data_IF_561398632845
#
_entry.id   IF_561398632845
#
_cell.length_a   1.000
_cell.length_b   1.000
_cell.length_c   1.000
_cell.angle_alpha   90.00
_cell.angle_beta   90.00
_cell.angle_gamma   90.00
#
_symmetry.space_group_name_H-M   'P 1'
#
loop_
_entity.id
_entity.type
_entity.pdbx_description
1 polymer ?
#
# COMPACT_ATOMS: atom_id res chain seq x y z
N UNK A 1 -17.89 -14.06 46.43
CA UNK A 1 -18.29 -15.56 46.02
C UNK A 1 -19.17 -16.34 45.53
N UNK A 2 -19.78 -15.82 44.27
CA UNK A 2 -20.97 -16.19 43.77
C UNK A 2 -20.57 -17.34 42.69
N UNK A 3 -20.71 -18.76 42.43
CA UNK A 3 -20.71 -19.84 41.59
C UNK A 3 -20.93 -19.76 40.43
N UNK A 4 -19.76 -19.89 40.13
CA UNK A 4 -19.17 -20.72 37.91
C UNK A 4 -19.92 -22.38 37.81
N UNK A 5 -20.72 -22.25 38.48
CA UNK A 5 -21.46 -23.87 37.64
C UNK A 5 -23.05 -23.71 37.87
N UNK A 6 -23.75 -23.46 36.55
CA UNK A 6 -25.06 -23.67 36.34
C UNK A 6 -25.41 -23.42 34.78
N UNK A 7 -24.79 -23.78 33.79
CA UNK A 7 -25.45 -23.82 31.80
C UNK A 7 -24.77 -25.12 31.56
N UNK A 8 -24.64 -26.56 31.80
CA UNK A 8 -24.32 -26.98 31.05
C UNK A 8 -25.58 -28.29 31.11
N UNK A 9 -27.15 -28.95 30.27
CA UNK A 9 -27.64 -29.62 30.09
C UNK A 9 -28.56 -29.23 29.28
N UNK A 10 -28.72 -30.20 28.32
CA UNK A 10 -29.25 -30.51 27.26
C UNK A 10 -29.78 -29.48 26.14
N UNK A 11 -29.20 -30.21 24.77
CA UNK A 11 -29.80 -30.70 23.51
C UNK A 11 -29.48 -31.51 22.82
N UNK A 12 -29.54 -33.18 23.18
CA UNK A 12 -29.05 -34.26 22.22
C UNK A 12 -29.83 -33.88 21.09
N UNK A 13 -28.62 -34.57 19.79
CA UNK A 13 -29.09 -35.03 18.41
C UNK A 13 -29.93 -34.42 17.87
N UNK A 14 -29.44 -33.76 16.70
CA UNK A 14 -30.00 -34.27 15.41
C UNK A 14 -28.81 -34.21 13.89
N UNK A 15 -27.80 -35.31 13.48
CA UNK A 15 -27.24 -35.32 12.14
C UNK A 15 -28.05 -34.62 11.32
N UNK A 16 -27.19 -33.25 10.86
CA UNK A 16 -27.12 -32.93 9.30
C UNK A 16 -25.68 -32.55 9.05
N UNK A 17 -25.93 -33.80 8.10
CA UNK A 17 -24.46 -33.98 7.23
C UNK A 17 -24.49 -32.71 6.50
N UNK A 18 -23.92 -31.28 6.92
CA UNK A 18 -23.15 -30.35 6.41
C UNK A 18 -22.33 -30.26 5.52
N UNK A 19 -22.46 -30.84 3.89
CA UNK A 19 -22.03 -30.70 2.48
C UNK A 19 -20.93 -29.83 2.64
N UNK A 20 -19.79 -30.11 2.59
CA UNK A 20 -18.48 -29.00 2.65
C UNK A 20 -19.01 -28.94 0.88
N UNK A 21 -19.18 -27.46 0.67
CA UNK A 21 -19.78 -27.46 -0.30
C UNK A 21 -18.63 -26.41 -1.21
N UNK A 22 -17.77 -27.62 -2.14
CA UNK A 22 -16.92 -27.11 -2.97
C UNK A 22 -17.72 -25.87 -3.94
N UNK A 23 -17.44 -24.61 -3.50
CA UNK A 23 -17.99 -23.34 -4.14
C UNK A 23 -17.08 -23.98 -5.89
N UNK A 24 -18.09 -24.18 -7.08
CA UNK A 24 -18.19 -24.26 -8.44
C UNK A 24 -17.30 -23.16 -8.56
N UNK A 25 -16.61 -22.92 -9.85
CA UNK A 25 -16.30 -21.90 -10.66
C UNK A 25 -17.08 -20.37 -11.02
N UNK A 26 -18.47 -20.74 -10.90
CA UNK A 26 -19.38 -19.92 -11.08
C UNK A 26 -19.57 -18.85 -9.76
N UNK A 27 -19.46 -19.51 -8.30
CA UNK A 27 -19.43 -18.69 -7.27
C UNK A 27 -17.93 -17.83 -7.18
N UNK A 28 -16.89 -17.94 -7.40
CA UNK A 28 -16.04 -17.15 -8.08
C UNK A 28 -16.12 -15.98 -8.66
N UNK A 29 -16.97 -15.94 -9.90
CA UNK A 29 -17.24 -14.86 -10.80
C UNK A 29 -17.97 -14.02 -10.16
N UNK A 30 -18.85 -14.26 -8.72
CA UNK A 30 -19.84 -12.98 -8.50
C UNK A 30 -19.02 -12.36 -7.17
N UNK A 31 -18.12 -13.18 -7.00
CA UNK A 31 -17.28 -12.70 -5.89
C UNK A 31 -16.04 -11.41 -6.02
N UNK A 32 -15.73 -10.60 -5.07
CA UNK A 32 -14.73 -9.65 -5.56
C UNK A 32 -13.05 -9.82 -4.78
N UNK A 33 -11.93 -9.38 -5.09
CA UNK A 33 -11.07 -9.46 -4.66
C UNK A 33 -10.85 -9.49 -2.99
N UNK A 34 -12.02 -8.43 -2.70
CA UNK A 34 -12.06 -8.14 -0.88
C UNK A 34 -12.73 -9.37 -0.29
N UNK A 35 -13.55 -10.53 -0.73
CA UNK A 35 -13.76 -11.36 -0.17
C UNK A 35 -12.42 -12.17 -0.51
N UNK A 36 -11.95 -13.06 -1.30
CA UNK A 36 -11.15 -13.87 -1.70
C UNK A 36 -10.03 -13.46 -0.88
N UNK A 37 -9.48 -12.27 -0.11
CA UNK A 37 -8.10 -11.53 0.61
C UNK A 37 -8.41 -12.15 2.01
N UNK A 38 -10.15 -11.62 2.46
CA UNK A 38 -10.72 -11.84 3.94
C UNK A 38 -10.24 -13.11 4.19
N UNK A 39 -10.43 -14.32 3.51
CA UNK A 39 -10.24 -15.79 3.67
C UNK A 39 -9.20 -16.37 3.67
N UNK A 40 -8.61 -15.34 3.67
CA UNK A 40 -6.94 -15.44 3.79
C UNK A 40 -6.11 -14.96 5.14
N UNK A 41 -7.20 -14.03 5.71
CA UNK A 41 -7.42 -12.86 6.72
C UNK A 41 -6.22 -11.83 6.37
N UNK A 42 -6.20 -11.93 4.82
CA UNK A 42 -5.55 -10.62 4.06
C UNK A 42 -7.03 -9.30 3.85
N UNK A 43 -5.89 -8.13 4.00
CA UNK A 43 -7.24 -7.20 3.08
C UNK A 43 -6.51 -7.04 1.79
N UNK A 44 -7.64 -6.43 1.05
CA UNK A 44 -7.68 -6.47 -0.29
C UNK A 44 -8.06 -5.09 -0.68
N UNK A 45 -7.54 -3.71 -1.61
CA UNK A 45 -7.64 -2.59 -1.40
C UNK A 45 -6.96 -2.19 -2.86
N UNK A 46 -7.21 -0.89 -2.58
CA UNK A 46 -6.82 0.18 -3.87
C UNK A 46 -6.76 1.37 -3.42
N UNK A 47 -5.78 2.51 -4.29
CA UNK A 47 -6.01 3.73 -4.49
C UNK A 47 -6.61 4.64 -4.90
N UNK A 48 -7.43 5.36 -4.00
CA UNK A 48 -9.04 5.98 -4.44
C UNK A 48 -8.80 7.82 -4.00
N UNK A 49 -9.45 8.72 -4.97
CA UNK A 49 -9.80 9.82 -5.14
C UNK A 49 -10.99 10.05 -4.72
N UNK A 50 -11.21 11.46 -3.90
CA UNK A 50 -12.40 11.92 -3.65
C UNK A 50 -13.18 11.83 -4.88
N UNK A 51 -13.08 13.05 -5.79
CA UNK A 51 -13.69 12.92 -7.36
C UNK A 51 -14.38 11.25 -7.87
N UNK A 52 -13.59 10.27 -7.64
CA UNK A 52 -13.76 9.04 -8.29
C UNK A 52 -14.92 8.43 -7.86
N UNK A 53 -14.99 8.93 -6.69
CA UNK A 53 -16.27 8.57 -5.54
C UNK A 53 -17.80 8.65 -5.85
N UNK A 54 -17.81 10.14 -6.84
CA UNK A 54 -18.52 10.68 -7.47
C UNK A 54 -19.40 10.41 -8.71
N UNK A 55 -18.30 9.12 -9.37
CA UNK A 55 -19.28 8.30 -10.09
C UNK A 55 -19.64 7.27 -9.43
N UNK A 56 -21.07 6.87 -9.66
CA UNK A 56 -21.94 5.73 -8.71
C UNK A 56 -21.30 3.98 -9.40
N UNK A 57 -20.97 3.65 -10.77
CA UNK A 57 -20.50 3.08 -11.46
C UNK A 57 -19.26 2.33 -10.30
N UNK A 58 -18.63 3.63 -10.25
CA UNK A 58 -16.92 3.15 -10.04
C UNK A 58 -17.14 2.69 -8.39
N UNK A 59 -17.82 3.67 -7.71
CA UNK A 59 -18.07 3.14 -6.18
C UNK A 59 -18.85 2.44 -5.92
N UNK A 60 -19.74 1.28 -6.79
CA UNK A 60 -20.45 0.36 -6.55
C UNK A 60 -19.20 -0.93 -6.77
N UNK A 61 -18.46 -1.14 -7.78
CA UNK A 61 -17.27 -1.67 -8.09
C UNK A 61 -16.21 -1.45 -7.31
N UNK A 62 -15.61 -0.43 -6.40
CA UNK A 62 -14.97 -0.31 -5.15
C UNK A 62 -15.60 -0.85 -4.34
N UNK A 63 -16.88 -1.07 -3.50
CA UNK A 63 -17.62 -1.36 -2.46
C UNK A 63 -17.55 -2.95 -2.88
N UNK A 64 -17.44 -3.57 -3.72
CA UNK A 64 -17.70 -5.24 -4.24
C UNK A 64 -16.30 -5.46 -4.44
N UNK A 65 -14.91 -4.83 -4.92
CA UNK A 65 -13.65 -5.82 -4.78
C UNK A 65 -13.04 -5.20 -3.61
N UNK A 66 -12.95 -3.96 -2.90
CA UNK A 66 -12.07 -3.53 -2.41
C UNK A 66 -12.39 -3.57 -0.57
N UNK A 67 -11.84 -4.31 0.60
CA UNK A 67 -12.10 -3.66 1.95
C UNK A 67 -11.45 -2.66 2.43
N UNK A 68 -9.91 -2.28 1.99
CA UNK A 68 -9.12 -1.33 2.28
C UNK A 68 -9.14 -0.34 1.36
N UNK A 69 -9.08 0.92 1.57
CA UNK A 69 -8.16 2.16 0.41
C UNK A 69 -7.15 2.64 1.22
N UNK A 70 -6.73 3.47 0.08
CA UNK A 70 -5.58 4.30 0.14
C UNK A 70 -5.76 5.75 -0.46
N UNK A 71 -5.48 7.19 0.19
CA UNK A 71 -5.71 8.60 -0.26
C UNK A 71 -5.34 8.25 -1.43
N UNK A 72 -5.19 8.20 -2.35
CA UNK A 72 -4.31 8.96 -3.66
C UNK A 72 -3.49 10.34 -3.45
N UNK A 73 -4.48 11.18 -2.96
CA UNK A 73 -4.18 12.40 -3.18
C UNK A 73 -4.43 12.95 -1.51
N UNK A 74 -5.23 13.03 -1.10
CA UNK A 74 -6.03 14.45 0.17
C UNK A 74 -5.29 13.95 1.17
N UNK A 75 -4.72 13.14 1.79
CA UNK A 75 -2.93 12.89 2.60
C UNK A 75 -2.29 13.59 2.26
N UNK A 76 -2.02 14.11 0.94
CA UNK A 76 -0.55 14.32 0.84
C UNK A 76 -0.70 15.46 1.62
N UNK A 77 0.90 15.78 1.96
CA UNK A 77 1.29 17.10 2.62
C UNK A 77 0.92 18.28 2.33
N UNK A 78 0.92 18.86 0.41
CA UNK A 78 0.33 19.14 -0.10
C UNK A 78 -1.42 19.89 -0.76
N UNK A 79 -2.23 18.41 -0.05
CA UNK A 79 -3.24 18.92 -0.18
C UNK A 79 -3.57 19.61 1.04
N UNK A 80 -2.97 19.12 2.60
CA UNK A 80 -3.61 19.08 3.72
C UNK A 80 -2.94 20.55 3.90
N UNK A 81 -1.79 20.76 3.86
CA UNK A 81 -0.91 22.16 4.54
C UNK A 81 -0.36 23.23 3.50
N UNK A 82 -1.52 23.69 2.72
CA UNK A 82 -1.14 24.62 1.51
C UNK A 82 -0.77 25.74 2.22
N UNK A 83 -1.37 26.41 3.20
CA UNK A 83 -0.80 27.40 3.77
C UNK A 83 -0.19 27.29 4.81
N UNK A 84 0.91 27.55 5.38
CA UNK A 84 1.81 26.91 6.60
C UNK A 84 1.11 27.27 7.89
N UNK A 85 0.36 26.26 8.84
CA UNK A 85 0.17 26.03 10.19
C UNK A 85 -1.59 25.75 9.65
N UNK A 86 -2.31 26.19 8.19
CA UNK A 86 -3.51 25.38 8.16
C UNK A 86 -3.58 24.52 7.48
N UNK A 87 -4.86 23.58 8.18
CA UNK A 87 -4.50 22.04 8.02
C UNK A 87 -6.39 21.96 7.30
N UNK A 88 -6.15 21.77 6.18
CA UNK A 88 -7.54 21.07 5.51
C UNK A 88 -7.41 19.56 5.86
N UNK A 89 -8.49 19.14 6.00
CA UNK A 89 -8.61 17.61 6.35
C UNK A 89 -9.98 16.62 5.49
N UNK A 90 -10.59 17.83 4.96
CA UNK A 90 -11.88 17.68 4.19
C UNK A 90 -11.86 16.33 3.58
N UNK A 91 -11.03 15.99 2.49
CA UNK A 91 -10.72 15.27 1.34
C UNK A 91 -10.75 14.09 2.37
N UNK A 92 -9.11 13.86 2.89
CA UNK A 92 -8.92 12.69 3.96
C UNK A 92 -10.32 12.00 4.42
N UNK A 93 -11.09 13.24 5.54
CA UNK A 93 -12.10 13.23 6.19
C UNK A 93 -13.40 12.56 5.40
N UNK A 94 -13.70 12.52 4.11
CA UNK A 94 -14.42 12.30 3.16
C UNK A 94 -14.10 10.85 2.57
N UNK A 95 -12.89 10.35 2.27
CA UNK A 95 -12.61 9.21 2.08
C UNK A 95 -12.61 8.19 3.25
N UNK A 96 -12.74 8.84 4.48
CA UNK A 96 -12.80 7.97 5.83
C UNK A 96 -14.07 7.65 6.14
N UNK A 97 -15.31 8.56 5.85
CA UNK A 97 -16.49 8.21 6.40
C UNK A 97 -17.02 7.70 4.92
N UNK A 98 -16.20 7.83 3.88
CA UNK A 98 -17.48 6.76 3.20
C UNK A 98 -16.52 5.18 3.30
N UNK A 99 -15.31 5.14 3.59
CA UNK A 99 -14.36 3.85 4.19
C UNK A 99 -15.62 2.89 4.97
N UNK A 100 -15.95 4.05 6.26
CA UNK A 100 -16.64 3.82 7.38
C UNK A 100 -17.79 3.30 6.64
N UNK A 101 -18.44 3.78 5.91
CA UNK A 101 -20.45 3.72 5.39
C UNK A 101 -19.61 2.74 4.68
N UNK A 102 -19.30 2.10 4.13
CA UNK A 102 -19.39 0.75 3.27
C UNK A 102 -18.44 -0.39 3.80
N UNK A 103 -17.85 -0.44 5.18
CA UNK A 103 -17.86 -1.57 5.92
C UNK A 103 -15.91 -1.81 5.69
N UNK A 104 -15.22 -0.76 5.18
CA UNK A 104 -13.95 -0.53 4.61
C UNK A 104 -13.07 0.01 5.63
N UNK A 105 -11.68 -0.30 5.72
CA UNK A 105 -10.69 0.67 5.95
C UNK A 105 -10.11 1.32 5.41
N UNK A 106 -9.33 2.44 5.63
CA UNK A 106 -8.34 3.42 5.40
C UNK A 106 -7.53 3.64 6.21
N UNK A 107 -6.15 3.68 5.20
CA UNK A 107 -4.43 3.72 5.72
C UNK A 107 -4.16 5.41 4.44
N UNK A 108 -3.42 5.64 5.90
CA UNK A 108 -3.10 7.45 5.50
C UNK A 108 -1.66 7.03 4.92
N UNK A 109 -1.61 7.57 3.20
CA UNK A 109 -0.24 7.90 3.03
C UNK A 109 -0.07 9.62 2.28
N UNK A 110 0.56 10.21 2.40
CA UNK A 110 1.97 10.09 3.44
C UNK A 110 2.10 10.77 4.02
N UNK A 111 2.78 10.73 5.77
CA UNK A 111 3.48 11.74 6.51
C UNK A 111 4.36 12.07 5.92
N UNK A 112 5.76 11.84 5.73
CA UNK A 112 7.19 13.07 5.08
C UNK A 112 7.29 11.67 3.78
N UNK A 113 7.63 12.73 2.76
CA UNK A 113 8.06 12.36 1.49
C UNK A 113 8.95 13.41 0.76
N UNK A 114 9.38 12.82 0.07
CA UNK A 114 10.28 14.08 -0.91
C UNK A 114 10.08 15.15 -1.51
N UNK A 115 8.69 14.50 -2.47
CA UNK A 115 7.71 15.31 -3.61
C UNK A 115 6.43 15.41 -2.25
N UNK A 116 5.38 16.27 -3.30
CA UNK A 116 3.60 16.50 -3.10
C UNK A 116 4.10 17.46 -1.19
N UNK A 117 4.74 18.24 -1.38
CA UNK A 117 4.82 19.16 -0.26
C UNK A 117 4.32 20.56 -0.96
N UNK A 118 3.92 21.53 0.25
CA UNK A 118 3.92 22.84 -0.88
C UNK A 118 5.03 23.82 -0.67
N UNK A 119 5.00 24.30 -1.80
CA UNK A 119 6.05 25.12 -2.58
C UNK A 119 6.79 25.54 -1.04
N UNK A 120 6.22 26.59 0.02
CA UNK A 120 7.12 26.96 1.03
C UNK A 120 7.95 26.23 1.95
N UNK A 121 7.49 24.88 1.91
CA UNK A 121 7.92 23.97 3.33
C UNK A 121 9.40 23.50 2.68
N UNK A 122 9.99 23.38 1.53
CA UNK A 122 11.82 23.17 1.23
C UNK A 122 12.67 24.40 1.65
N UNK A 123 12.10 25.20 1.21
CA UNK A 123 12.61 26.67 1.66
C UNK A 123 12.82 26.88 2.87
N UNK A 124 11.73 26.82 3.94
CA UNK A 124 11.58 27.33 5.43
C UNK A 124 12.48 26.28 6.32
N UNK A 125 12.22 24.81 5.32
CA UNK A 125 12.99 23.82 5.88
C UNK A 125 15.03 24.19 6.32
N UNK A 126 14.82 24.25 4.93
CA UNK A 126 16.61 24.44 3.87
C UNK A 126 17.17 25.50 5.41
N UNK A 127 16.34 26.72 5.34
CA UNK A 127 16.50 27.89 6.49
C UNK A 127 16.29 27.99 7.88
N UNK A 128 15.60 27.21 8.67
CA UNK A 128 15.43 27.40 9.85
C UNK A 128 16.21 26.16 10.62
N UNK A 129 16.34 24.84 10.12
CA UNK A 129 16.47 23.86 10.23
C UNK A 129 15.68 23.31 11.54
N UNK A 130 14.51 23.74 11.58
CA UNK A 130 13.45 23.55 12.72
C UNK A 130 12.67 22.15 12.21
N UNK A 131 13.17 21.21 13.23
CA UNK A 131 12.41 20.03 13.04
C UNK A 131 11.06 19.85 13.55
N UNK A 132 10.45 21.06 14.10
CA UNK A 132 9.07 21.12 14.33
C UNK A 132 8.25 21.37 13.15
N UNK A 133 9.12 21.56 12.08
CA UNK A 133 8.37 21.42 10.95
C UNK A 133 8.12 20.54 9.64
N UNK A 134 8.76 19.39 10.68
CA UNK A 134 8.47 17.81 10.20
C UNK A 134 7.41 17.04 11.47
N UNK A 135 8.05 17.13 12.72
CA UNK A 135 7.35 16.34 13.56
C UNK A 135 5.88 16.79 14.30
N UNK A 136 5.84 18.47 14.26
CA UNK A 136 4.48 19.30 14.33
C UNK A 136 3.44 18.74 13.55
N UNK A 137 4.11 18.54 12.22
CA UNK A 137 2.79 18.10 11.24
C UNK A 137 2.24 16.61 10.91
N UNK A 138 3.92 15.86 11.51
CA UNK A 138 3.29 14.32 11.78
C UNK A 138 2.28 14.31 12.60
N UNK A 139 2.58 14.59 14.26
CA UNK A 139 1.54 15.07 15.32
C UNK A 139 0.34 15.44 14.52
N UNK A 140 -0.01 16.49 14.11
CA UNK A 140 -1.51 16.89 13.72
C UNK A 140 -2.14 16.40 13.07
N UNK A 141 -1.42 15.15 12.05
CA UNK A 141 -2.17 14.61 11.12
C UNK A 141 -2.33 12.99 11.53
N UNK A 142 -1.34 12.18 12.73
CA UNK A 142 -1.25 11.52 13.36
C UNK A 142 -2.77 11.53 13.88
N UNK A 143 -2.35 12.41 15.45
CA UNK A 143 -3.84 12.55 15.86
C UNK A 143 -4.88 12.96 15.58
N UNK A 144 -5.31 13.86 14.36
CA UNK A 144 -6.26 14.22 13.61
C UNK A 144 -7.23 12.94 13.10
N UNK A 145 -6.88 11.70 12.65
CA UNK A 145 -6.97 10.30 12.45
C UNK A 145 -6.66 8.97 13.05
N UNK A 146 -6.70 9.61 14.38
CA UNK A 146 -6.25 8.68 15.84
C UNK A 146 -6.99 7.34 15.89
N UNK A 147 -6.55 6.31 15.92
CA UNK A 147 -7.62 4.63 16.05
C UNK A 147 -8.25 4.78 14.60
N UNK A 148 -8.34 5.55 13.92
CA UNK A 148 -8.92 5.63 12.69
C UNK A 148 -9.00 4.84 11.79
N UNK A 149 -7.36 4.68 11.31
CA UNK A 149 -6.76 4.44 10.03
C UNK A 149 -6.21 2.80 10.23
N UNK A 150 -6.29 2.36 9.56
CA UNK A 150 -5.53 0.80 9.18
C UNK A 150 -3.79 1.00 9.72
N UNK A 151 -3.44 2.08 9.15
CA UNK A 151 -1.68 2.22 9.05
C UNK A 151 -1.53 3.30 8.37
N UNK A 152 -0.49 4.46 8.59
CA UNK A 152 0.55 5.04 8.23
C UNK A 152 1.28 4.65 7.57
N UNK A 153 1.82 5.03 6.00
CA UNK A 153 3.14 5.18 5.58
C UNK A 153 3.77 6.47 6.19
N UNK A 154 4.94 6.37 7.06
CA UNK A 154 5.10 7.24 7.99
C UNK A 154 6.38 8.05 7.27
N UNK A 155 6.65 7.35 5.85
CA UNK A 155 8.08 8.05 5.45
C UNK A 155 8.14 6.87 4.37
N UNK A 156 7.65 7.94 2.81
CA UNK A 156 7.94 7.31 2.00
C UNK A 156 9.51 7.59 0.90
N UNK A 157 9.69 6.49 0.31
CA UNK A 157 11.07 6.58 -0.90
C UNK A 157 12.06 7.33 -0.36
N UNK A 158 12.51 6.71 1.17
CA UNK A 158 13.97 7.39 1.15
C UNK A 158 14.82 6.81 0.89
N UNK A 159 14.85 5.44 0.22
CA UNK A 159 15.93 4.93 -0.56
C UNK A 159 16.28 5.07 -1.96
N UNK A 160 17.35 5.95 -2.01
CA UNK A 160 17.36 5.49 -3.55
C UNK A 160 19.69 5.17 -3.83
N UNK A 161 19.64 4.07 -3.58
CA UNK A 161 21.09 3.35 -3.60
C UNK A 161 21.97 4.44 -4.91
N UNK A 162 20.98 4.55 -6.13
CA UNK A 162 21.49 4.92 -7.52
C UNK A 162 22.20 6.26 -7.02
N UNK A 163 22.12 7.08 -6.20
CA UNK A 163 22.12 8.35 -6.28
C UNK A 163 23.68 8.75 -5.43
N UNK A 164 24.40 7.35 -5.42
CA UNK A 164 25.63 7.35 -5.20
C UNK A 164 26.06 7.76 -3.71
N UNK A 165 25.40 8.05 -2.84
CA UNK A 165 25.89 7.95 -1.32
C UNK A 165 25.86 6.70 -0.78
N UNK A 166 26.88 6.54 -0.04
CA UNK A 166 27.12 5.41 0.64
C UNK A 166 26.09 4.70 1.82
N UNK A 167 25.31 5.31 2.36
CA UNK A 167 24.21 4.96 3.03
C UNK A 167 22.96 4.59 2.39
N UNK A 168 23.02 4.93 0.82
CA UNK A 168 21.88 4.27 0.14
C UNK A 168 20.71 4.56 0.41
N UNK A 169 20.81 6.41 1.27
CA UNK A 169 19.32 7.39 1.15
C UNK A 169 19.27 8.21 0.08
N UNK A 170 18.02 8.32 -0.07
CA UNK A 170 17.80 9.72 -1.28
C UNK A 170 18.33 11.41 -1.10
N UNK A 171 18.76 11.82 -1.68
CA UNK A 171 18.92 13.14 -1.64
C UNK A 171 17.96 14.12 -1.83
N UNK A 172 17.02 14.89 -0.84
CA UNK A 172 16.51 15.46 -0.48
C UNK A 172 16.40 16.70 0.50
N UNK A 173 15.62 17.63 0.83
CA UNK A 173 15.53 18.49 1.58
C UNK A 173 15.76 18.38 3.21
N UNK A 174 14.98 17.14 3.47
CA UNK A 174 14.82 16.41 4.72
C UNK A 174 16.33 16.16 4.99
N UNK A 175 17.08 15.01 4.22
CA UNK A 175 17.74 14.83 4.19
C UNK A 175 18.94 15.71 4.52
N UNK A 176 19.16 16.98 4.00
CA UNK A 176 19.99 18.19 3.73
C UNK A 176 20.10 18.56 5.16
N UNK A 177 18.60 19.16 5.72
CA UNK A 177 18.57 19.91 6.86
C UNK A 177 18.77 19.16 8.03
N UNK A 178 18.77 17.53 8.75
CA UNK A 178 18.28 16.83 9.08
C UNK A 178 19.18 15.83 9.48
N UNK A 179 19.57 15.54 8.17
CA UNK A 179 20.72 13.99 8.11
C UNK A 179 19.81 12.89 8.50
N UNK A 180 20.23 11.86 8.35
CA UNK A 180 19.55 10.31 8.20
C UNK A 180 18.79 10.36 9.45
N UNK A 181 18.49 11.21 10.16
CA UNK A 181 17.67 11.41 12.03
C UNK A 181 16.03 11.86 11.56
N UNK A 182 15.89 12.19 10.23
CA UNK A 182 14.61 13.14 9.70
C UNK A 182 13.62 11.53 9.66
N UNK A 183 13.72 10.16 9.32
CA UNK A 183 13.69 9.10 9.01
C UNK A 183 12.80 8.82 11.10
N UNK A 184 13.37 8.99 11.34
CA UNK A 184 13.60 7.91 13.02
C UNK A 184 12.94 9.12 13.67
N UNK A 185 13.34 10.53 13.53
CA UNK A 185 11.67 11.85 14.55
C UNK A 185 10.46 11.80 13.92
N UNK A 186 10.44 11.63 11.91
CA UNK A 186 9.47 10.58 11.49
C UNK A 186 7.97 9.97 12.48
N UNK A 187 9.16 9.06 12.94
CA UNK A 187 8.53 7.26 13.14
C UNK A 187 8.20 7.39 14.74
N UNK A 188 9.29 8.06 15.41
CA UNK A 188 8.94 8.80 16.84
C UNK A 188 7.67 9.28 17.37
N UNK A 189 7.54 10.29 16.19
CA UNK A 189 6.16 11.75 16.05
C UNK A 189 5.16 10.71 15.98
N UNK A 190 4.95 9.89 15.02
CA UNK A 190 3.95 9.35 14.84
C UNK A 190 3.51 8.38 15.74
N UNK A 191 4.54 7.47 16.32
CA UNK A 191 4.33 6.74 17.87
C UNK A 191 3.71 7.45 18.61
N UNK A 192 4.31 8.16 19.10
CA UNK A 192 4.20 9.37 19.97
C UNK A 192 2.48 10.08 19.98
N UNK A 193 1.99 10.33 18.66
CA UNK A 193 0.82 10.86 18.79
C UNK A 193 -0.41 10.11 18.97
N UNK A 194 -0.12 8.32 18.26
CA UNK A 194 -0.81 7.19 18.51
C UNK A 194 -0.13 6.10 18.44
N UNK A 195 -0.30 5.65 19.45
CA UNK A 195 0.48 4.62 20.13
C UNK A 195 0.14 2.95 19.33
N UNK A 196 -1.31 3.12 19.46
CA UNK A 196 -1.78 2.16 18.45
C UNK A 196 -1.41 1.99 17.20
N UNK A 197 -1.21 3.08 16.23
CA UNK A 197 -1.06 2.78 14.85
C UNK A 197 0.15 2.25 14.09
N UNK A 198 0.00 1.45 13.22
CA UNK A 198 0.28 0.76 13.04
C UNK A 198 1.70 1.94 11.94
N UNK A 199 2.60 1.87 11.84
CA UNK A 199 3.85 2.67 11.04
C UNK A 199 4.18 1.44 10.14
N UNK A 200 4.37 2.33 8.99
CA UNK A 200 5.23 1.48 7.74
C UNK A 200 5.80 2.26 6.72
N UNK A 201 7.41 1.64 6.82
CA UNK A 201 8.16 2.48 5.89
C UNK A 201 7.87 1.80 4.73
N UNK A 202 7.44 2.60 3.62
CA UNK A 202 6.69 2.41 1.93
C UNK A 202 7.74 3.22 1.33
N UNK A 203 8.30 2.39 0.38
CA UNK A 203 9.35 1.91 -0.93
C UNK A 203 8.78 1.60 -2.00
N UNK A 204 9.77 1.78 -2.92
CA UNK A 204 9.75 1.43 -4.30
C UNK A 204 11.09 0.55 -4.86
N UNK A 205 11.21 0.23 -6.20
CA UNK A 205 12.66 -0.46 -6.64
C UNK A 205 12.83 -2.18 -5.90
N UNK A 206 12.06 -2.44 -5.03
CA UNK A 206 12.84 -3.46 -4.26
C UNK A 206 12.09 -4.71 -5.33
N UNK A 207 10.89 -4.77 -6.20
CA UNK A 207 10.31 -5.90 -7.08
C UNK A 207 11.02 -6.10 -7.73
N UNK A 208 11.48 -5.30 -8.91
CA UNK A 208 12.38 -6.24 -10.46
C UNK A 208 13.33 -7.09 -9.86
N UNK A 209 13.68 -7.44 -11.10
CA UNK A 209 14.96 -8.44 -11.11
C UNK A 209 16.20 -7.85 -12.01
N UNK A 210 15.97 -6.54 -12.24
CA UNK A 210 17.74 -5.00 -12.51
C UNK A 210 18.55 -5.70 -11.18
N UNK A 211 20.15 -5.18 -11.52
CA UNK A 211 21.00 -4.65 -10.45
C UNK A 211 20.29 -3.94 -9.35
N UNK A 212 20.01 -2.74 -10.62
CA UNK A 212 19.40 -1.56 -9.67
C UNK A 212 18.41 -2.04 -8.38
N UNK A 213 17.54 -3.06 -8.97
CA UNK A 213 16.24 -3.74 -7.74
C UNK A 213 17.39 -4.51 -6.77
N UNK A 214 18.61 -4.87 -7.03
CA UNK A 214 18.90 -5.37 -6.21
C UNK A 214 19.83 -4.94 -5.25
N UNK A 215 20.08 -3.68 -5.48
CA UNK A 215 21.16 -2.68 -4.86
C UNK A 215 19.90 -1.85 -3.79
N UNK A 216 19.07 -1.74 -4.58
CA UNK A 216 18.14 -1.15 -3.50
C UNK A 216 16.73 -2.38 -2.57
N UNK A 217 17.29 -3.87 -2.67
CA UNK A 217 16.94 -4.60 -2.02
C UNK A 217 17.68 -4.57 -0.23
N UNK A 218 19.43 -4.32 -0.88
CA UNK A 218 20.08 -4.80 -0.09
C UNK A 218 20.12 -2.89 0.86
N UNK A 219 20.45 -1.90 0.28
CA UNK A 219 20.28 -0.81 1.01
C UNK A 219 18.63 -0.60 2.19
N UNK A 220 17.31 -0.91 0.97
CA UNK A 220 16.32 -1.06 2.34
C UNK A 220 16.47 -2.33 3.58
N UNK A 221 17.15 -3.23 3.29
CA UNK A 221 17.25 -3.96 4.36
C UNK A 221 17.96 -3.48 5.14
N UNK A 222 19.49 -2.93 4.88
CA UNK A 222 20.57 -2.66 5.85
C UNK A 222 19.99 -1.33 6.61
N UNK A 223 18.82 -0.27 5.90
CA UNK A 223 18.36 0.53 6.21
C UNK A 223 17.36 0.18 7.87
N UNK A 224 15.86 -0.99 7.30
CA UNK A 224 15.70 -1.18 8.47
C UNK A 224 16.34 -2.02 9.70
N UNK A 225 17.66 -2.89 9.31
CA UNK A 225 18.10 -3.37 10.05
C UNK A 225 18.56 -2.12 11.37
N UNK A 226 19.41 -1.27 10.84
CA UNK A 226 19.83 0.24 11.33
C UNK A 226 18.61 1.06 12.15
N UNK A 227 18.16 1.03 11.52
CA UNK A 227 16.65 1.92 11.94
C UNK A 227 16.31 0.90 13.48
N UNK A 228 15.68 -0.48 13.28
CA UNK A 228 15.31 -0.76 14.44
C UNK A 228 16.34 -0.84 15.43
N UNK A 229 17.60 -1.57 15.44
CA UNK A 229 18.68 -1.28 16.28
C UNK A 229 18.49 0.04 17.28
N UNK A 230 18.51 1.08 16.42
CA UNK A 230 18.40 2.38 17.31
C UNK A 230 16.69 1.97 17.48
N UNK A 231 15.54 1.85 18.04
CA UNK A 231 14.40 1.70 18.55
C UNK A 231 13.76 2.27 17.57
N UNK A 232 14.02 2.61 16.40
CA UNK A 232 12.75 3.31 15.74
C UNK A 232 11.86 2.88 15.44
N UNK A 233 10.18 3.08 15.81
CA UNK A 233 9.41 1.95 15.68
C UNK A 233 8.37 1.71 14.35
N UNK A 234 9.07 0.85 13.63
CA UNK A 234 8.81 0.67 12.41
C UNK A 234 7.98 -1.15 12.78
N UNK A 235 6.25 -0.84 12.24
CA UNK A 235 5.72 -1.95 12.16
C UNK A 235 5.88 -3.08 11.06
N UNK A 236 6.30 -2.48 9.74
CA UNK A 236 5.82 -3.05 8.59
C UNK A 236 6.81 -2.50 7.39
N UNK A 237 7.17 -2.87 6.27
CA UNK A 237 7.70 -2.34 4.96
C UNK A 237 6.43 -2.65 4.08
N UNK A 238 6.16 -1.50 3.54
CA UNK A 238 5.31 -1.10 2.19
C UNK A 238 6.05 -1.38 1.28
N UNK A 239 5.91 -2.19 -0.05
CA UNK A 239 6.48 -2.94 -0.79
C UNK A 239 5.41 -1.90 -1.89
N UNK A 240 6.10 -1.21 -2.80
CA UNK A 240 4.64 -0.16 -3.82
C UNK A 240 4.14 -1.16 -4.70
N UNK A 241 5.36 -2.29 -5.62
CA UNK A 241 4.46 -3.39 -6.24
C UNK A 241 4.76 -2.65 -7.90
N UNK A 242 4.86 -2.06 -8.03
CA UNK A 242 5.22 -1.01 -9.34
C UNK A 242 6.32 -1.80 -10.00
N UNK A 243 5.74 -2.34 -11.15
CA UNK A 243 6.13 -3.48 -12.28
C UNK A 243 5.95 -2.86 -13.60
N UNK A 244 6.91 -3.49 -14.21
CA UNK A 244 6.60 -3.29 -15.71
C UNK A 244 6.53 -4.80 -16.48
N UNK A 245 5.18 -4.89 -17.65
CA UNK A 245 4.80 -6.01 -18.16
C UNK A 245 6.16 -6.26 -19.06
N UNK A 246 6.64 -5.63 -19.73
CA UNK A 246 7.86 -5.45 -20.68
C UNK A 246 9.06 -5.45 -20.40
N UNK A 247 9.28 -5.16 -19.40
CA UNK A 247 10.49 -5.11 -18.49
C UNK A 247 11.14 -6.49 -18.17
N UNK A 248 12.49 -6.19 -17.58
CA UNK A 248 12.90 -7.47 -17.20
C UNK A 248 12.32 -7.86 -15.76
N UNK A 249 11.97 -9.24 -16.03
CA UNK A 249 10.82 -10.15 -14.59
C UNK A 249 11.39 -10.04 -13.19
N UNK A 250 10.60 -10.15 -12.63
CA UNK A 250 11.15 -10.41 -11.22
C UNK A 250 11.95 -11.26 -11.29
N UNK A 251 12.85 -11.28 -10.51
CA UNK A 251 14.17 -12.00 -9.84
C UNK A 251 13.44 -12.72 -8.14
N UNK A 252 12.38 -14.23 -8.62
CA UNK A 252 11.38 -14.66 -8.01
C UNK A 252 12.23 -15.09 -6.66
N UNK A 253 13.81 -15.33 -6.75
CA UNK A 253 14.52 -15.94 -5.58
C UNK A 253 15.18 -15.34 -5.16
N UNK A 254 15.79 -14.21 -5.15
CA UNK A 254 15.99 -12.66 -4.74
C UNK A 254 15.00 -12.23 -3.87
N UNK A 255 13.71 -11.79 -4.78
CA UNK A 255 12.95 -11.60 -3.79
C UNK A 255 12.30 -12.10 -2.64
N UNK A 256 12.06 -13.65 -2.98
CA UNK A 256 11.71 -13.90 -1.95
C UNK A 256 12.71 -14.05 -0.51
N UNK A 257 14.50 -14.30 -0.92
CA UNK A 257 15.33 -14.33 0.38
C UNK A 257 15.20 -13.18 0.95
N UNK A 258 14.62 -11.78 0.56
CA UNK A 258 14.63 -10.48 0.65
C UNK A 258 13.41 -10.19 1.64
N UNK A 259 12.19 -10.62 0.99
CA UNK A 259 11.07 -10.46 1.85
C UNK A 259 11.36 -11.44 3.08
N UNK A 260 11.86 -12.37 2.99
CA UNK A 260 11.99 -13.69 4.26
C UNK A 260 13.33 -12.86 5.27
N UNK A 261 14.12 -12.47 4.81
CA UNK A 261 15.00 -11.45 6.02
C UNK A 261 14.33 -10.21 6.35
N UNK A 262 13.16 -9.54 5.64
CA UNK A 262 12.59 -8.66 6.14
C UNK A 262 11.43 -8.77 7.58
N UNK A 263 10.88 -10.07 7.05
CA UNK A 263 10.32 -10.60 8.05
C UNK A 263 11.07 -11.30 9.62
N UNK A 264 12.34 -12.10 8.99
CA UNK A 264 13.23 -12.31 10.24
C UNK A 264 13.30 -11.22 11.24
N UNK A 265 13.32 -9.76 10.96
CA UNK A 265 13.52 -8.63 11.70
C UNK A 265 12.32 -8.09 12.64
N UNK A 266 11.07 -8.71 12.14
CA UNK A 266 10.02 -8.99 12.88
C UNK A 266 9.44 -7.95 12.29
N UNK A 267 9.54 -7.78 11.11
CA UNK A 267 8.54 -6.62 10.37
C UNK A 267 7.29 -7.35 9.22
N UNK A 268 5.83 -7.31 9.11
CA UNK A 268 4.92 -7.42 8.57
C UNK A 268 5.12 -6.53 6.90
N UNK A 269 4.64 -7.42 6.41
CA UNK A 269 4.75 -6.60 4.82
C UNK A 269 3.30 -6.57 4.39
N UNK A 270 3.24 -5.50 3.47
CA UNK A 270 2.08 -4.48 3.04
C UNK A 270 2.90 -4.67 1.56
N UNK A 271 1.36 -4.97 0.38
CA UNK A 271 1.95 -4.83 -1.08
C UNK A 271 1.06 -3.53 -1.22
N UNK A 272 1.69 -2.40 -1.54
CA UNK A 272 0.71 -0.69 -1.21
C UNK A 272 0.08 -0.39 -2.44
N UNK A 273 0.99 -0.54 -3.49
CA UNK A 273 0.87 0.21 -4.82
C UNK A 273 0.23 -0.18 -5.75
N UNK A 274 0.54 -1.54 -5.96
CA UNK A 274 0.84 -2.70 -7.15
C UNK A 274 0.09 -1.91 -8.15
N UNK A 275 0.61 -1.96 -9.28
CA UNK A 275 0.12 -1.60 -10.76
C UNK A 275 0.81 -2.55 -11.82
N UNK A 276 1.17 -2.70 -12.85
CA UNK A 276 1.74 -3.17 -14.08
C UNK A 276 1.89 -2.12 -14.99
N UNK A 277 3.10 -1.49 -15.45
CA UNK A 277 3.02 -0.69 -16.71
C UNK A 277 2.97 -1.56 -18.12
N UNK A 278 2.17 -1.05 -18.82
CA UNK A 278 1.87 -1.84 -20.41
C UNK A 278 2.92 -1.11 -21.42
N UNK A 279 3.32 -0.17 -21.07
CA UNK A 279 3.27 0.92 -22.23
C UNK A 279 4.89 0.49 -23.18
N UNK A 280 5.40 -0.58 -22.75
CA UNK A 280 6.77 -1.30 -23.42
C UNK A 280 5.87 -1.91 -24.78
N UNK A 281 4.70 -2.42 -24.25
CA UNK A 281 3.81 -3.71 -25.15
C UNK A 281 3.08 -3.31 -26.36
N UNK A 282 2.75 -3.88 -27.17
CA UNK A 282 2.01 -3.56 -28.56
C UNK A 282 0.95 -3.23 -28.49
N UNK A 283 0.10 -2.73 -30.06
CA UNK A 283 -0.71 -2.22 -29.93
C UNK A 283 -2.47 -3.03 -29.63
N UNK A 284 -2.08 -4.09 -29.48
CA UNK A 284 -2.80 -5.32 -29.43
C UNK A 284 -2.68 -5.55 -27.76
N UNK A 285 -4.03 -4.70 -27.06
CA UNK A 285 -4.78 -5.02 -25.65
C UNK A 285 -4.79 -6.19 -25.17
N UNK A 286 -5.36 -7.23 -25.54
CA UNK A 286 -4.87 -8.23 -25.34
C UNK A 286 -4.03 -9.23 -25.04
N UNK A 287 -2.64 -8.98 -25.77
CA UNK A 287 -0.93 -9.32 -25.32
C UNK A 287 -0.80 -8.26 -24.36
N UNK A 288 -1.22 -7.17 -23.78
CA UNK A 288 -0.97 -6.16 -23.03
C UNK A 288 -1.50 -7.11 -21.58
N UNK A 289 -3.07 -7.10 -21.59
CA UNK A 289 -3.39 -7.73 -20.41
C UNK A 289 -3.09 -8.93 -19.81
N UNK A 290 -2.44 -9.83 -20.78
CA UNK A 290 -2.33 -11.04 -20.68
C UNK A 290 -0.59 -10.48 -20.05
N UNK A 291 0.48 -10.20 -20.47
CA UNK A 291 1.40 -9.68 -20.33
C UNK A 291 1.34 -8.92 -18.91
N UNK A 292 0.26 -8.01 -18.45
CA UNK A 292 -0.10 -7.38 -16.90
C UNK A 292 -0.08 -8.59 -15.98
N UNK A 293 -1.23 -9.71 -16.63
CA UNK A 293 -1.47 -10.51 -15.56
C UNK A 293 -0.73 -11.54 -15.34
N UNK A 294 0.68 -11.86 -16.29
CA UNK A 294 1.24 -13.11 -15.73
C UNK A 294 2.70 -12.02 -14.91
N UNK A 295 2.89 -11.17 -15.02
CA UNK A 295 3.82 -10.14 -14.19
C UNK A 295 3.24 -9.85 -12.78
N UNK A 296 2.24 -9.40 -12.71
CA UNK A 296 1.16 -9.73 -11.38
C UNK A 296 1.41 -11.02 -10.33
N UNK A 297 1.45 -11.90 -11.10
CA UNK A 297 1.13 -13.33 -10.80
C UNK A 297 2.39 -13.44 -10.32
N UNK A 298 3.50 -13.78 -11.38
CA UNK A 298 4.91 -14.22 -10.72
C UNK A 298 5.61 -12.74 -9.37
N UNK A 299 4.95 -11.83 -9.26
CA UNK A 299 5.43 -11.14 -8.16
C UNK A 299 4.58 -11.51 -6.67
N UNK A 300 3.13 -11.70 -7.32
CA UNK A 300 2.10 -11.53 -6.07
C UNK A 300 2.51 -13.63 -5.28
N UNK A 301 2.94 -14.14 -6.33
CA UNK A 301 2.98 -15.81 -6.00
C UNK A 301 4.11 -15.62 -5.12
N UNK A 302 5.44 -15.17 -5.23
CA UNK A 302 6.83 -14.98 -4.30
C UNK A 302 6.34 -14.14 -3.31
N UNK A 303 5.46 -13.13 -3.08
CA UNK A 303 5.08 -12.25 -1.69
C UNK A 303 4.14 -12.82 -0.87
N UNK A 304 2.84 -14.17 -1.69
CA UNK A 304 2.40 -14.77 -0.44
C UNK A 304 3.58 -15.98 0.19
N UNK A 305 4.03 -16.88 -0.84
CA UNK A 305 5.05 -17.61 -0.24
C UNK A 305 6.27 -17.18 0.47
N UNK A 306 6.42 -16.22 1.10
CA UNK A 306 7.32 -15.17 1.61
C UNK A 306 6.85 -15.32 2.92
N UNK A 307 5.39 -15.44 2.75
CA UNK A 307 4.25 -15.00 3.77
C UNK A 307 4.64 -13.88 4.99
N UNK A 308 3.98 -13.10 5.75
CA UNK A 308 3.80 -12.13 6.72
C UNK A 308 3.09 -11.25 6.10
N UNK A 309 2.42 -11.11 4.95
CA UNK A 309 1.48 -10.00 4.06
C UNK A 309 0.24 -9.90 4.90
N UNK A 310 0.16 -8.29 5.06
CA UNK A 310 -0.90 -8.54 6.05
C UNK A 310 -2.00 -7.41 4.65
N UNK A 311 -1.78 -7.31 3.61
CA UNK A 311 -2.53 -6.61 2.94
C UNK A 311 -2.00 -6.47 1.22
N UNK A 312 -2.94 -6.32 0.32
CA UNK A 312 -2.62 -5.98 -0.93
C UNK A 312 -3.49 -4.56 -1.59
N UNK A 313 -2.85 -4.10 -1.96
CA UNK A 313 -3.02 -2.44 -2.53
C UNK A 313 -2.67 -2.66 -4.20
N UNK A 314 -3.62 -2.23 -5.08
CA UNK A 314 -3.25 -1.50 -6.22
C UNK A 314 -3.34 -0.25 -6.18
N UNK A 315 -2.23 0.51 -7.00
CA UNK A 315 -3.00 1.88 -7.30
C UNK A 315 -3.49 1.98 -8.74
N UNK A 316 -4.54 2.17 -7.90
CA UNK A 316 -6.09 2.47 -8.22
C UNK A 316 -7.12 0.74 -8.57
N UNK A 317 -7.85 0.92 -9.15
CA UNK A 317 -8.86 -0.09 -9.43
C UNK A 317 -9.40 -0.77 -10.62
N UNK A 318 -9.07 0.95 -11.69
CA UNK A 318 -9.72 0.57 -12.98
C UNK A 318 -8.99 1.72 -13.55
N UNK A 319 -8.78 1.36 -14.77
CA UNK A 319 -8.25 2.02 -16.33
C UNK A 319 -9.10 3.15 -16.65
N UNK A 320 -10.02 2.92 -16.05
CA UNK A 320 -10.87 4.46 -16.21
C UNK A 320 -10.37 5.69 -15.79
N UNK A 321 -9.63 5.87 -14.78
CA UNK A 321 -9.01 6.99 -14.57
C UNK A 321 -7.79 7.22 -14.72
N UNK A 322 -7.14 6.34 -15.32
CA UNK A 322 -5.57 6.06 -15.89
C UNK A 322 -5.69 8.02 -17.27
N UNK A 323 -4.64 8.48 -16.50
CA UNK A 323 -4.53 9.45 -17.71
C UNK A 323 -3.34 8.95 -19.02
N UNK A 324 -3.76 9.13 -20.34
CA UNK A 324 -3.15 8.62 -21.31
C UNK A 324 -1.97 9.96 -21.21
N UNK A 325 -0.72 9.67 -21.27
CA UNK A 325 0.01 10.44 -21.08
C UNK A 325 0.26 10.91 -22.82
N UNK A 326 0.74 11.92 -22.95
CA UNK A 326 0.69 12.30 -24.63
C UNK A 326 1.89 11.19 -25.25
N UNK A 327 2.89 10.93 -24.81
CA UNK A 327 3.82 10.55 -25.27
C UNK A 327 3.91 8.80 -25.26
N UNK A 328 2.01 8.21 -24.63
CA UNK A 328 2.06 6.89 -24.89
C UNK A 328 1.43 6.78 -26.22
N UNK A 329 1.45 5.44 -26.48
CA UNK A 329 1.23 5.29 -28.44
C UNK A 329 -0.25 4.52 -28.24
N UNK A 330 -1.12 4.30 -26.47
CA UNK A 330 -2.32 4.14 -26.35
C UNK A 330 -2.35 4.23 -25.54
N UNK A 331 -3.86 3.64 -24.87
CA UNK A 331 -4.33 3.71 -23.33
C UNK A 331 -3.60 2.89 -22.66
N UNK A 332 -3.17 3.20 -21.35
CA UNK A 332 -3.08 2.40 -20.40
C UNK A 332 -3.93 1.34 -19.76
N UNK A 333 -3.01 -0.16 -19.88
CA UNK A 333 -3.92 -1.47 -19.28
C UNK A 333 -3.04 -1.69 -18.18
N UNK A 334 -3.22 -0.87 -16.68
CA UNK A 334 -2.15 -1.20 -15.86
C UNK A 334 -3.20 -1.98 -14.46
N UNK A 335 -4.28 -1.70 -14.70
CA UNK A 335 -4.90 -2.21 -13.30
C UNK A 335 -5.83 -3.48 -13.50
N UNK A 336 -7.03 -3.62 -12.48
CA UNK A 336 -7.78 -4.94 -12.29
C UNK A 336 -8.56 -4.97 -13.35
N UNK A 337 -9.15 -4.08 -13.39
CA UNK A 337 -10.45 -3.76 -14.36
C UNK A 337 -10.01 -2.82 -15.42
N UNK A 338 -10.79 -3.23 -16.58
CA UNK A 338 -10.46 -1.65 -17.88
C UNK A 338 -11.44 -0.39 -17.26
N UNK A 339 -12.09 0.21 -18.49
CA UNK A 339 -12.32 1.68 -18.25
C UNK A 339 -13.79 1.68 -18.55
N UNK A 340 -14.30 -0.12 -18.46
CA UNK A 340 -15.75 -0.02 -18.63
C UNK A 340 -16.16 -0.89 -17.29
N UNK A 341 -15.37 -0.73 -16.17
CA UNK A 341 -15.32 -1.85 -14.53
C UNK A 341 -15.73 -3.08 -14.83
N UNK A 342 -15.04 -3.55 -16.13
CA UNK A 342 -15.38 -5.12 -16.55
C UNK A 342 -13.60 -6.07 -15.66
N UNK A 343 -13.74 -7.10 -15.51
CA UNK A 343 -12.33 -7.80 -14.84
C UNK A 343 -11.46 -8.08 -15.79
N UNK A 344 -10.44 -7.87 -15.91
CA UNK A 344 -8.91 -8.04 -16.97
C UNK A 344 -8.52 -9.56 -16.58
N UNK A 345 -7.80 -10.24 -17.28
CA UNK A 345 -6.58 -10.77 -17.10
C UNK A 345 -5.62 -10.65 -15.75
N UNK A 346 -5.56 -9.66 -15.18
CA UNK A 346 -5.02 -9.15 -14.13
C UNK A 346 -5.79 -9.96 -12.65
N UNK A 347 -7.39 -9.45 -13.06
CA UNK A 347 -8.07 -9.56 -11.66
C UNK A 347 -8.03 -11.09 -11.70
N UNK A 348 -7.89 -11.84 -12.57
CA UNK A 348 -8.05 -13.30 -12.69
C UNK A 348 -6.43 -13.99 -12.09
N UNK A 349 -5.85 -13.65 -12.29
CA UNK A 349 -4.46 -13.46 -11.82
C UNK A 349 -4.17 -13.27 -9.87
N UNK A 350 -4.87 -12.35 -9.67
CA UNK A 350 -4.63 -11.85 -8.57
C UNK A 350 -5.85 -12.62 -7.82
N UNK A 351 -6.99 -12.97 -7.68
CA UNK A 351 -7.51 -13.88 -7.72
C UNK A 351 -7.16 -14.71 -7.37
N UNK A 352 -6.34 -15.57 -8.23
CA UNK A 352 -5.54 -17.21 -8.03
C UNK A 352 -4.51 -17.08 -7.21
N UNK A 353 -4.00 -15.96 -7.26
CA UNK A 353 -3.21 -16.02 -5.73
C UNK A 353 -3.31 -15.56 -4.63
N UNK A 354 -4.68 -14.76 -4.30
CA UNK A 354 -5.83 -14.71 -2.85
C UNK A 354 -6.26 -16.12 -2.72
N UNK A 355 -6.66 -16.75 -3.65
CA UNK A 355 -6.86 -17.70 -3.48
C UNK A 355 -6.41 -19.12 -2.92
N UNK A 356 -5.41 -19.10 -2.89
CA UNK A 356 -3.85 -20.18 -2.92
C UNK A 356 -3.84 -21.02 -3.66
#
# INVERSE_FOLDING_TARGET
MLNRRAFLRNAAATGAWLGVGMSGPAQAQTEGLRALAMRRNLAYGCATATDQLKDADFASALVREAGLLVAEYEMKRNAVERTRGHYDFAGGDALLNFAKAQGMALRGHTLVWFTSNPDWLPEAVKTSRDETLLTAYVNTMVRHYRGALHSWDVVNEAIDPTAGRSDGLRPCFWLEAFGPSYIDLAFQAARAADPSARLVYNDQGCEGGTEANHKFRAATLSFLEGALKRGVPIDALGLQGHLQAFGPPVDQKKLRVFLENVRALGLRILVTEHDVDDSGGSRDSAVRDQAVADASRRFLDVVFEAGGVDAVLTWGLSDRYLEQAGFLKFAPRRLPLDSALKRKPMWQAMARSLAG
#
